data_IF_914036525631
#
_entry.id   IF_914036525631
#
_cell.length_a   1.000
_cell.length_b   1.000
_cell.length_c   1.000
_cell.angle_alpha   90.00
_cell.angle_beta   90.00
_cell.angle_gamma   90.00
#
_symmetry.space_group_name_H-M   'P 1'
#
loop_
_entity.id
_entity.type
_entity.pdbx_description
1 polymer ?
#
# COMPACT_ATOMS: atom_id res chain seq x y z
N UNK A 1 29.53 54.32 44.85
CA UNK A 1 29.32 53.67 43.29
C UNK A 1 29.95 52.37 43.41
N UNK A 2 29.54 51.44 43.35
CA UNK A 2 29.91 50.15 43.20
C UNK A 2 28.33 49.58 42.42
N UNK A 3 28.50 48.86 41.47
CA UNK A 3 27.40 48.04 40.96
C UNK A 3 26.71 47.36 41.17
N UNK A 4 25.10 47.67 40.93
CA UNK A 4 24.08 46.32 41.13
C UNK A 4 24.02 45.54 39.63
N UNK A 5 24.75 43.99 39.90
CA UNK A 5 24.67 43.10 39.02
C UNK A 5 23.25 42.76 39.12
N UNK A 6 22.69 42.50 37.69
CA UNK A 6 21.24 41.78 37.21
C UNK A 6 21.49 40.70 36.60
N UNK A 7 21.13 39.78 37.64
CA UNK A 7 20.94 38.43 37.45
C UNK A 7 20.05 38.46 36.25
N UNK A 8 19.77 38.55 34.98
CA UNK A 8 19.07 38.25 34.04
C UNK A 8 19.26 36.32 34.47
N UNK A 9 17.89 35.84 34.54
CA UNK A 9 17.33 34.31 34.37
C UNK A 9 17.14 34.70 33.15
N UNK A 10 17.55 34.08 31.64
CA UNK A 10 17.30 33.52 30.57
C UNK A 10 16.42 32.10 31.04
N UNK A 11 15.40 32.12 31.78
CA UNK A 11 15.05 30.68 31.47
C UNK A 11 14.75 29.92 30.43
N UNK A 12 15.34 29.17 29.94
CA UNK A 12 15.13 28.66 28.68
C UNK A 12 14.28 27.38 28.56
N UNK A 13 12.97 28.09 27.97
CA UNK A 13 11.86 27.51 27.93
C UNK A 13 12.13 26.19 27.16
N UNK A 14 12.38 24.75 26.91
CA UNK A 14 12.47 23.75 26.81
C UNK A 14 11.09 23.26 25.95
N UNK A 15 10.32 24.14 24.74
CA UNK A 15 9.41 23.33 24.51
C UNK A 15 9.67 21.50 24.27
N UNK A 16 8.91 21.55 25.54
CA UNK A 16 8.54 19.78 25.66
C UNK A 16 7.60 19.59 24.86
N UNK A 17 7.94 18.96 23.28
CA UNK A 17 7.06 18.25 22.41
C UNK A 17 6.33 17.66 23.23
N UNK A 18 5.00 17.04 23.20
CA UNK A 18 4.15 16.35 23.86
C UNK A 18 4.68 14.70 23.17
N UNK A 19 4.64 13.96 23.99
CA UNK A 19 5.16 12.27 23.86
C UNK A 19 4.42 11.73 23.25
N UNK A 20 4.17 11.68 21.77
CA UNK A 20 3.13 10.71 21.43
C UNK A 20 3.52 9.42 21.66
N UNK A 21 1.98 8.69 22.11
CA UNK A 21 1.93 7.56 22.34
C UNK A 21 2.41 6.45 21.26
N UNK A 22 3.09 5.11 22.06
CA UNK A 22 4.42 4.41 21.15
C UNK A 22 2.67 3.63 20.13
N UNK A 23 1.57 3.62 20.63
CA UNK A 23 0.86 2.89 19.61
C UNK A 23 0.50 3.89 18.48
N UNK A 24 0.25 4.94 18.64
CA UNK A 24 -0.24 5.85 17.67
C UNK A 24 1.20 6.42 16.51
N UNK A 25 2.25 6.07 17.34
CA UNK A 25 3.35 6.54 15.95
C UNK A 25 3.65 5.89 15.02
N UNK A 26 3.57 6.27 13.92
CA UNK A 26 4.47 5.37 12.57
C UNK A 26 5.78 5.73 12.52
N UNK A 27 6.22 4.91 11.61
CA UNK A 27 7.59 4.88 11.26
C UNK A 27 8.26 6.22 11.67
N UNK A 28 7.41 7.14 10.54
CA UNK A 28 7.97 8.36 10.18
C UNK A 28 7.96 9.44 11.16
N UNK A 29 7.48 9.10 12.54
CA UNK A 29 7.01 9.88 13.57
C UNK A 29 6.25 10.30 13.57
N UNK A 30 5.34 9.96 12.56
CA UNK A 30 3.80 10.89 12.52
C UNK A 30 2.76 10.06 13.62
N UNK A 31 2.04 11.27 14.32
CA UNK A 31 0.69 11.13 15.75
C UNK A 31 -0.57 10.37 14.92
N UNK A 32 -0.80 9.41 14.50
CA UNK A 32 -1.61 8.58 13.65
C UNK A 32 -3.22 9.08 14.31
N UNK A 33 -3.16 9.15 15.68
CA UNK A 33 -4.19 8.96 16.93
C UNK A 33 -5.16 10.48 16.77
N UNK A 34 -3.97 11.54 16.19
CA UNK A 34 -4.47 13.03 15.80
C UNK A 34 -5.54 12.98 15.07
N UNK A 35 -6.97 14.06 15.59
CA UNK A 35 -8.01 14.36 14.80
C UNK A 35 -7.42 14.91 13.19
N UNK A 36 -7.07 15.59 12.76
CA UNK A 36 -6.02 16.21 11.84
C UNK A 36 -5.61 14.38 10.87
N UNK A 37 -4.92 13.83 11.59
CA UNK A 37 -4.38 12.48 10.55
C UNK A 37 -5.31 11.86 10.46
N UNK A 38 -6.50 11.61 11.09
CA UNK A 38 -7.47 10.61 11.05
C UNK A 38 -8.24 11.19 9.39
N UNK A 39 -8.50 12.72 9.99
CA UNK A 39 -9.34 13.03 8.64
C UNK A 39 -8.43 13.17 7.46
N UNK A 40 -7.24 13.45 7.65
CA UNK A 40 -6.66 13.16 6.18
C UNK A 40 -6.42 11.78 5.41
N UNK A 41 -6.22 10.92 6.97
CA UNK A 41 -6.28 9.13 6.67
C UNK A 41 -7.82 9.13 5.74
N UNK A 42 -8.92 9.44 6.55
CA UNK A 42 -10.69 9.31 5.30
C UNK A 42 -10.13 9.84 4.30
N UNK A 43 -9.97 11.00 3.74
CA UNK A 43 -10.06 12.13 2.95
C UNK A 43 -8.96 11.50 1.62
N UNK A 44 -8.12 11.22 2.23
CA UNK A 44 -7.29 10.03 1.20
C UNK A 44 -8.20 8.76 0.37
N UNK A 45 -8.89 8.08 0.95
CA UNK A 45 -9.65 6.82 0.76
C UNK A 45 -11.08 6.79 0.25
N UNK A 46 -11.15 8.58 0.49
CA UNK A 46 -12.61 9.15 0.10
C UNK A 46 -13.75 8.73 1.03
N UNK A 47 -13.60 8.71 2.03
CA UNK A 47 -14.52 7.74 2.85
C UNK A 47 -15.16 8.65 4.06
N UNK A 48 -16.13 8.82 4.55
CA UNK A 48 -16.89 9.60 5.48
C UNK A 48 -16.79 9.09 6.74
N UNK A 49 -16.74 9.98 7.95
CA UNK A 49 -16.16 9.91 8.84
C UNK A 49 -17.67 8.40 9.38
N UNK A 50 -17.09 7.75 10.23
CA UNK A 50 -17.71 6.41 11.02
C UNK A 50 -18.92 6.97 11.87
N UNK A 51 -19.15 8.02 12.61
CA UNK A 51 -20.03 9.17 13.32
C UNK A 51 -21.21 9.53 12.06
N UNK A 52 -20.86 9.83 11.13
CA UNK A 52 -22.18 10.34 10.13
C UNK A 52 -22.84 8.84 9.75
N UNK A 53 -22.01 8.08 9.28
CA UNK A 53 -22.31 7.05 8.64
C UNK A 53 -23.40 5.96 9.86
N UNK A 54 -22.91 6.11 11.08
CA UNK A 54 -23.56 5.82 12.67
C UNK A 54 -24.69 6.08 12.52
N UNK A 55 -24.94 7.66 12.38
CA UNK A 55 -25.84 8.60 12.63
C UNK A 55 -27.33 8.40 11.58
N UNK A 56 -26.43 7.50 10.06
CA UNK A 56 -28.03 7.27 9.26
C UNK A 56 -27.97 6.06 9.77
N UNK A 57 -27.59 5.20 10.89
CA UNK A 57 -28.16 3.62 11.11
C UNK A 57 -26.96 2.78 10.40
N UNK A 58 -26.02 3.36 9.84
CA UNK A 58 -25.17 2.01 9.03
C UNK A 58 -23.94 1.34 10.11
N UNK A 59 -24.19 -0.02 9.74
CA UNK A 59 -23.22 -1.12 10.43
C UNK A 59 -22.06 -0.86 9.85
N UNK A 60 -20.85 -0.34 10.26
CA UNK A 60 -19.65 -0.38 9.79
C UNK A 60 -18.53 -1.11 10.51
N UNK A 61 -17.62 -2.01 9.55
CA UNK A 61 -16.59 -2.23 10.64
C UNK A 61 -15.33 -2.06 9.84
N UNK A 62 -14.23 -1.08 9.93
CA UNK A 62 -12.94 -0.76 9.09
C UNK A 62 -11.80 -0.54 9.48
N UNK A 63 -10.76 -0.73 9.09
CA UNK A 63 -9.29 -0.72 9.45
C UNK A 63 -8.33 -0.31 7.73
N UNK A 64 -7.80 1.11 8.37
CA UNK A 64 -6.93 2.05 7.79
C UNK A 64 -5.64 1.14 8.03
N UNK A 65 -4.71 0.57 7.22
CA UNK A 65 -3.51 0.23 6.94
C UNK A 65 -2.36 1.57 6.75
N UNK A 66 -1.43 1.15 7.63
CA UNK A 66 0.12 1.90 7.06
C UNK A 66 1.03 1.00 7.35
N UNK A 67 2.00 1.03 6.03
CA UNK A 67 3.25 0.07 6.50
C UNK A 67 3.77 0.65 7.17
N UNK A 68 5.22 -0.51 7.34
CA UNK A 68 6.08 -0.21 8.01
C UNK A 68 7.37 0.79 7.55
N UNK A 69 7.04 1.82 6.80
CA UNK A 69 7.51 3.00 6.04
C UNK A 69 6.30 4.48 6.01
N UNK A 70 5.84 4.22 6.84
CA UNK A 70 4.73 5.38 7.39
C UNK A 70 3.75 5.49 6.21
N UNK A 71 3.79 4.74 4.94
CA UNK A 71 2.56 4.96 3.66
C UNK A 71 1.20 4.58 4.21
N UNK A 72 0.10 4.84 3.85
CA UNK A 72 -1.16 4.87 3.80
C UNK A 72 -1.12 3.35 2.79
N UNK A 73 -1.25 2.60 3.35
CA UNK A 73 -1.63 1.14 2.33
C UNK A 73 -3.04 0.92 1.37
N UNK A 74 -4.04 0.43 2.32
CA UNK A 74 -4.99 0.34 1.90
C UNK A 74 -5.89 0.41 3.78
N UNK A 75 -7.10 0.59 2.69
CA UNK A 75 -8.89 0.51 3.98
C UNK A 75 -9.66 -0.71 3.35
N UNK A 76 -9.43 -1.52 4.14
CA UNK A 76 -10.52 -2.53 4.11
C UNK A 76 -11.48 -2.40 5.34
N UNK A 77 -13.02 -1.96 4.42
CA UNK A 77 -14.59 -1.94 5.29
C UNK A 77 -15.60 -3.45 5.38
N UNK A 78 -16.05 -3.56 6.14
CA UNK A 78 -17.54 -3.86 5.94
C UNK A 78 -18.30 -2.83 6.11
N UNK A 79 -19.45 -2.63 4.96
CA UNK A 79 -20.37 -1.82 5.15
C UNK A 79 -22.08 -2.17 4.93
N UNK A 80 -22.95 -1.77 6.28
CA UNK A 80 -24.06 -2.74 5.98
C UNK A 80 -25.12 -0.72 5.85
N UNK A 81 -25.49 -0.18 4.69
CA UNK A 81 -26.54 0.26 5.22
C UNK A 81 -28.17 -0.41 5.62
N UNK A 82 -28.97 0.21 6.14
CA UNK A 82 -30.22 0.38 6.35
C UNK A 82 -30.89 -1.11 5.21
N UNK A 83 -31.51 -2.06 5.88
CA UNK A 83 -32.26 -2.69 4.64
C UNK A 83 -31.16 -2.97 3.49
N UNK A 84 -30.23 -3.09 3.25
CA UNK A 84 -29.23 -3.90 2.81
C UNK A 84 -28.03 -4.88 3.30
N UNK A 85 -27.99 -5.93 2.10
CA UNK A 85 -26.49 -6.07 2.71
C UNK A 85 -25.53 -6.10 2.99
N UNK A 86 -24.86 -6.46 3.75
CA UNK A 86 -23.30 -6.32 4.56
C UNK A 86 -22.51 -6.56 3.31
N UNK A 87 -21.67 -5.92 3.09
CA UNK A 87 -20.61 -6.19 1.76
C UNK A 87 -18.82 -5.64 2.26
N UNK A 88 -17.99 -6.32 1.91
CA UNK A 88 -16.75 -5.94 1.50
C UNK A 88 -16.55 -4.76 0.81
N UNK A 89 -15.63 -4.18 1.28
CA UNK A 89 -14.97 -3.23 0.04
C UNK A 89 -13.05 -2.69 0.37
N UNK A 90 -12.50 -2.67 -0.32
CA UNK A 90 -11.19 -2.44 -0.48
C UNK A 90 -10.76 -1.29 -0.82
N UNK A 91 -10.22 -0.82 -0.58
CA UNK A 91 -9.66 0.51 -1.07
C UNK A 91 -8.51 1.05 -0.83
N UNK A 92 -7.43 1.35 -1.87
CA UNK A 92 -5.93 2.20 -1.96
C UNK A 92 -6.12 3.84 -1.81
N UNK A 93 -5.09 4.09 -1.19
CA UNK A 93 -4.92 5.88 -0.94
C UNK A 93 -5.51 6.43 -2.66
N UNK A 94 -6.17 6.93 -2.63
CA UNK A 94 -6.39 8.12 -4.31
C UNK A 94 -5.07 8.46 -4.55
N UNK A 95 -4.93 8.41 -5.31
CA UNK A 95 -3.25 9.13 -6.03
C UNK A 95 -3.76 9.27 -7.20
N UNK A 96 -3.06 10.72 -7.71
CA UNK A 96 -3.54 11.27 -9.25
C UNK A 96 -2.81 10.32 -10.50
N UNK A 97 -2.40 9.46 -9.97
CA UNK A 97 -1.42 8.50 -11.13
C UNK A 97 -1.73 7.32 -11.18
N UNK A 98 -2.89 6.68 -9.92
CA UNK A 98 -3.46 5.11 -10.00
C UNK A 98 -5.04 5.28 -9.96
N UNK A 99 -4.88 4.91 -10.88
CA UNK A 99 -6.80 4.67 -11.16
C UNK A 99 -7.25 3.16 -10.62
N UNK A 100 -7.13 3.23 -9.33
CA UNK A 100 -6.85 1.95 -8.47
C UNK A 100 -8.60 1.55 -8.46
N UNK A 101 -8.77 -0.16 -8.43
CA UNK A 101 -9.93 -0.43 -8.43
C UNK A 101 -10.55 -0.76 -7.01
N UNK A 102 -11.75 -0.25 -6.74
CA UNK A 102 -12.46 -0.59 -5.57
C UNK A 102 -12.92 -2.03 -5.73
N UNK A 103 -12.11 -3.07 -4.83
CA UNK A 103 -12.73 -4.24 -4.85
C UNK A 103 -14.11 -4.32 -4.08
N UNK A 104 -14.99 -5.24 -4.16
CA UNK A 104 -15.86 -5.30 -3.69
C UNK A 104 -16.45 -6.89 -3.52
N UNK A 105 -16.56 -7.58 -2.48
CA UNK A 105 -17.50 -8.54 -2.44
C UNK A 105 -18.63 -8.79 -1.42
N UNK A 106 -19.51 -9.81 -1.33
CA UNK A 106 -20.56 -10.52 -0.84
C UNK A 106 -20.02 -10.76 0.47
N UNK A 107 -20.24 -10.59 1.56
CA UNK A 107 -19.90 -11.23 3.14
C UNK A 107 -21.19 -12.31 3.55
N UNK A 108 -21.12 -13.95 3.26
CA UNK A 108 -21.65 -14.63 3.54
C UNK A 108 -21.67 -14.30 5.75
N UNK A 109 -22.89 -14.67 5.80
CA UNK A 109 -22.98 -15.01 7.25
C UNK A 109 -22.49 -15.29 8.36
N UNK A 110 -21.99 -16.52 8.01
CA UNK A 110 -20.72 -17.25 8.96
C UNK A 110 -19.43 -15.84 9.24
N UNK A 111 -18.97 -15.34 7.71
CA UNK A 111 -17.94 -14.66 8.06
C UNK A 111 -18.04 -13.50 8.70
N UNK A 112 -19.45 -12.74 8.78
CA UNK A 112 -20.02 -11.65 9.10
C UNK A 112 -19.66 -11.81 10.89
N UNK A 113 -20.41 -13.02 10.98
CA UNK A 113 -20.74 -13.25 12.69
C UNK A 113 -19.07 -13.97 13.12
N UNK A 114 -18.26 -13.65 12.31
CA UNK A 114 -16.90 -13.94 13.03
C UNK A 114 -16.15 -12.60 12.85
N UNK A 115 -16.34 -12.13 11.91
CA UNK A 115 -15.83 -10.34 12.34
C UNK A 115 -16.54 -9.40 13.21
N UNK A 116 -17.72 -9.51 13.26
CA UNK A 116 -17.98 -8.92 14.61
C UNK A 116 -18.06 -9.50 15.87
N UNK A 117 -17.34 -10.65 16.12
CA UNK A 117 -17.01 -11.53 17.14
C UNK A 117 -15.91 -10.91 17.45
N UNK A 118 -14.57 -10.43 16.36
CA UNK A 118 -13.23 -10.23 16.46
C UNK A 118 -13.49 -8.80 17.03
N UNK A 119 -14.69 -7.93 16.51
CA UNK A 119 -14.66 -6.44 16.40
C UNK A 119 -14.81 -6.03 18.04
N UNK A 120 -15.57 -6.89 18.97
CA UNK A 120 -15.73 -7.00 19.88
C UNK A 120 -15.44 -6.53 20.83
N UNK A 121 -14.07 -6.59 20.56
CA UNK A 121 -13.01 -5.89 21.82
C UNK A 121 -11.48 -5.82 21.68
N UNK A 122 -11.62 -5.32 20.16
CA UNK A 122 -10.34 -4.50 19.54
C UNK A 122 -10.04 -3.36 20.25
N UNK A 123 -11.32 -2.54 20.94
CA UNK A 123 -10.83 -1.53 21.48
C UNK A 123 -10.22 -1.34 23.05
N UNK A 124 -10.27 -2.76 23.58
CA UNK A 124 -9.96 -2.94 24.65
C UNK A 124 -8.38 -3.06 25.15
N UNK A 125 -7.88 -2.16 26.12
CA UNK A 125 -6.42 -1.98 26.47
C UNK A 125 -6.20 -3.55 26.95
N UNK A 126 -5.32 -4.10 27.01
CA UNK A 126 -4.38 -5.34 27.59
C UNK A 126 -3.79 -4.95 28.51
N UNK A 127 -3.66 -5.70 29.47
CA UNK A 127 -2.56 -5.09 31.02
C UNK A 127 -1.16 -5.38 30.30
N UNK A 128 -0.33 -4.75 30.38
CA UNK A 128 0.92 -4.74 29.77
C UNK A 128 1.81 -6.22 30.67
N UNK A 129 2.01 -7.18 29.57
CA UNK A 129 3.24 -7.98 30.15
C UNK A 129 4.37 -7.48 30.77
N UNK A 130 4.81 -8.02 32.47
CA UNK A 130 5.61 -7.84 33.03
C UNK A 130 6.85 -7.98 32.63
N UNK A 131 7.53 -8.75 31.70
CA UNK A 131 8.86 -9.55 31.35
C UNK A 131 8.76 -9.22 29.70
N UNK A 132 8.96 -8.10 29.04
CA UNK A 132 8.90 -7.86 27.80
C UNK A 132 10.27 -7.73 27.65
N UNK A 133 11.02 -8.33 26.70
CA UNK A 133 12.08 -7.86 26.63
C UNK A 133 12.31 -7.05 25.58
N UNK A 134 13.57 -5.80 25.97
CA UNK A 134 13.74 -4.85 24.76
C UNK A 134 13.91 -5.18 23.37
N UNK A 135 12.92 -5.70 22.68
CA UNK A 135 13.13 -5.54 21.30
C UNK A 135 13.30 -4.39 20.60
N UNK A 136 14.03 -4.57 19.60
CA UNK A 136 13.87 -3.26 18.86
C UNK A 136 12.87 -3.77 17.52
N UNK A 137 11.94 -2.61 17.25
CA UNK A 137 11.08 -3.16 16.15
C UNK A 137 11.29 -1.86 15.44
N UNK A 138 11.74 -2.23 14.33
CA UNK A 138 12.07 -1.71 13.21
C UNK A 138 10.36 -1.80 11.86
N UNK A 139 10.29 -0.84 11.28
CA UNK A 139 9.49 -0.84 10.15
C UNK A 139 7.94 -1.16 10.34
N UNK A 140 7.65 -0.50 12.01
CA UNK A 140 6.13 -0.77 12.48
C UNK A 140 5.37 -0.38 11.46
N UNK A 141 4.28 -1.43 11.28
CA UNK A 141 2.85 -0.83 10.83
C UNK A 141 1.83 -0.49 11.96
N UNK A 142 1.00 0.52 11.66
CA UNK A 142 0.15 1.11 12.39
C UNK A 142 -1.43 0.90 11.68
N UNK A 143 -2.32 0.36 12.58
CA UNK A 143 -3.77 0.11 12.21
C UNK A 143 -4.64 0.98 12.73
N UNK A 144 -5.05 1.42 12.24
CA UNK A 144 -6.77 2.01 13.17
C UNK A 144 -7.87 1.30 12.72
N UNK A 145 -8.43 0.70 13.66
CA UNK A 145 -9.76 0.18 13.47
C UNK A 145 -11.12 1.44 13.64
N UNK A 146 -11.94 1.10 13.20
CA UNK A 146 -13.34 2.10 13.47
C UNK A 146 -14.41 1.02 13.37
N UNK A 147 -15.64 0.75 14.38
CA UNK A 147 -16.35 0.01 14.43
C UNK A 147 -17.67 0.82 14.95
N UNK A 148 -18.79 0.74 14.23
CA UNK A 148 -20.29 0.96 14.49
C UNK A 148 -20.83 -0.40 14.11
N UNK A 149 -22.04 -0.39 15.32
CA UNK A 149 -22.71 -1.84 15.61
C UNK A 149 -23.87 -1.33 14.93
N UNK A 150 -24.47 -0.44 14.51
CA UNK A 150 -25.54 0.27 13.84
C UNK A 150 -26.85 0.55 14.79
N UNK A 151 -27.98 0.17 14.59
CA UNK A 151 -29.12 1.43 15.49
C UNK A 151 -29.31 0.61 16.60
N UNK A 152 -28.80 -0.62 17.09
CA UNK A 152 -29.33 -1.62 18.67
C UNK A 152 -27.95 -0.96 19.12
N UNK A 153 -27.58 0.67 19.77
CA UNK A 153 -26.24 0.49 20.23
C UNK A 153 -25.36 1.27 19.51
N UNK A 154 -25.50 2.80 19.42
CA UNK A 154 -24.82 3.51 18.59
C UNK A 154 -23.73 4.28 18.74
N UNK A 155 -22.48 2.99 19.78
CA UNK A 155 -21.48 3.59 20.32
C UNK A 155 -20.25 3.20 19.03
N UNK A 156 -20.02 4.42 18.71
CA UNK A 156 -18.56 4.28 17.71
C UNK A 156 -17.65 3.92 18.37
N UNK A 157 -16.66 3.42 18.24
CA UNK A 157 -15.40 2.72 18.87
C UNK A 157 -14.20 2.85 18.12
N UNK A 158 -13.30 3.46 18.38
CA UNK A 158 -11.89 3.97 17.31
C UNK A 158 -10.31 2.83 18.32
N UNK A 159 -9.79 3.21 17.61
CA UNK A 159 -8.41 2.41 18.35
C UNK A 159 -7.60 2.51 17.24
N UNK A 160 -6.51 2.88 17.27
CA UNK A 160 -4.84 3.01 16.88
C UNK A 160 -4.09 2.13 17.66
N UNK A 161 -3.42 1.19 16.99
CA UNK A 161 -2.32 0.29 17.47
C UNK A 161 -1.08 0.53 16.29
N UNK A 162 0.29 0.96 16.84
CA UNK A 162 1.47 0.10 16.32
C UNK A 162 1.54 -1.70 16.83
N UNK A 163 2.04 -2.35 15.13
CA UNK A 163 1.87 -3.13 15.56
C UNK A 163 3.47 -3.91 16.17
N UNK A 164 4.01 -2.79 16.64
CA UNK A 164 5.42 -3.68 18.19
C UNK A 164 4.78 -3.81 19.44
N UNK A 165 3.43 -2.86 19.61
CA UNK A 165 2.77 -3.47 21.19
C UNK A 165 1.75 -4.34 20.66
N UNK A 166 1.57 -4.79 21.85
CA UNK A 166 1.19 -6.04 22.26
C UNK A 166 -1.16 -5.28 22.40
N UNK A 167 -1.49 -5.58 21.42
CA UNK A 167 -2.57 -5.05 21.33
C UNK A 167 -3.92 -6.09 20.39
N UNK A 168 -5.06 -5.81 20.76
CA UNK A 168 -6.06 -6.64 20.40
C UNK A 168 -6.62 -5.84 18.72
N UNK A 169 -6.14 -4.59 18.59
CA UNK A 169 -6.71 -3.69 17.15
C UNK A 169 -5.70 -4.43 16.16
N UNK A 170 -4.59 -4.90 16.37
CA UNK A 170 -4.27 -5.58 15.38
C UNK A 170 -4.17 -6.99 14.69
N UNK A 171 -4.86 -7.79 16.01
CA UNK A 171 -5.42 -8.87 15.88
C UNK A 171 -6.58 -9.12 15.05
N UNK A 172 -7.75 -8.09 15.45
CA UNK A 172 -8.53 -7.77 14.57
C UNK A 172 -8.24 -7.25 12.91
N UNK A 173 -7.75 -6.42 12.90
CA UNK A 173 -6.95 -5.96 11.77
C UNK A 173 -6.42 -7.12 10.54
N UNK A 174 -5.97 -8.09 11.31
CA UNK A 174 -5.39 -8.99 10.56
C UNK A 174 -6.49 -10.13 10.55
N UNK A 175 -7.47 -10.31 11.29
CA UNK A 175 -8.34 -11.20 10.94
C UNK A 175 -9.57 -10.47 9.89
N UNK A 176 -9.56 -9.39 9.58
CA UNK A 176 -10.42 -8.71 8.30
C UNK A 176 -9.74 -8.49 7.57
N UNK A 177 -8.30 -8.30 7.59
CA UNK A 177 -7.41 -8.26 5.52
C UNK A 177 -7.78 -10.17 5.47
N UNK A 178 -6.87 -11.05 6.18
CA UNK A 178 -7.24 -12.49 5.93
C UNK A 178 -8.69 -12.95 5.33
N UNK A 179 -9.66 -12.55 5.99
CA UNK A 179 -11.25 -12.59 5.70
C UNK A 179 -11.59 -11.97 4.42
N UNK A 180 -11.15 -10.39 3.88
CA UNK A 180 -11.13 -9.85 2.71
C UNK A 180 -10.34 -10.48 1.72
N UNK A 181 -9.34 -11.17 1.91
CA UNK A 181 -8.72 -11.60 1.02
C UNK A 181 -9.58 -13.38 0.30
N UNK A 182 -10.15 -13.74 1.27
CA UNK A 182 -10.95 -14.97 1.56
C UNK A 182 -12.14 -14.56 0.39
N UNK A 183 -12.58 -13.57 0.79
CA UNK A 183 -13.36 -13.45 -0.04
C UNK A 183 -13.78 -12.65 -1.33
N UNK A 184 -12.01 -12.41 -1.65
CA UNK A 184 -11.90 -12.04 -3.42
C UNK A 184 -10.81 -13.00 -3.97
N UNK A 185 -11.33 -13.88 -4.04
CA UNK A 185 -10.57 -15.54 -5.05
C UNK A 185 -9.21 -14.40 -6.17
N UNK A 186 -10.10 -13.82 -6.87
CA UNK A 186 -9.35 -13.10 -7.97
C UNK A 186 -7.87 -12.64 -7.10
N UNK A 187 -7.55 -12.34 -5.99
CA UNK A 187 -6.51 -11.25 -5.48
C UNK A 187 -5.27 -13.08 -5.00
N UNK A 188 -6.29 -14.51 -5.21
CA UNK A 188 -5.12 -15.15 -3.91
C UNK A 188 -4.17 -16.01 -5.56
N UNK A 189 -4.18 -14.95 -6.65
CA UNK A 189 -3.53 -15.96 -7.80
C UNK A 189 -2.11 -14.90 -7.69
N UNK A 190 -2.26 -13.66 -7.08
CA UNK A 190 -0.95 -13.16 -6.67
C UNK A 190 0.03 -13.85 -5.61
N UNK A 191 1.06 -14.14 -5.87
CA UNK A 191 2.26 -15.02 -5.27
C UNK A 191 2.66 -14.65 -3.67
N UNK A 192 1.82 -15.28 -2.87
CA UNK A 192 2.06 -14.38 -1.03
C UNK A 192 3.28 -14.23 -0.65
N UNK A 193 4.72 -14.74 -0.95
CA UNK A 193 6.00 -14.94 -0.88
C UNK A 193 6.76 -13.73 -1.24
N UNK A 194 5.62 -12.86 -2.22
CA UNK A 194 6.20 -11.40 -2.98
C UNK A 194 5.45 -10.08 -1.68
N UNK A 195 4.57 -10.69 -0.87
CA UNK A 195 4.05 -9.53 -0.17
C UNK A 195 4.01 -9.80 1.45
N UNK A 196 3.96 -8.60 2.24
CA UNK A 196 4.49 -9.00 3.31
C UNK A 196 3.45 -9.53 3.83
N UNK A 197 2.26 -9.13 3.67
CA UNK A 197 0.87 -9.82 4.54
C UNK A 197 -0.19 -9.97 3.51
N UNK A 198 -1.39 -10.11 3.97
CA UNK A 198 -2.73 -10.04 3.33
C UNK A 198 -3.26 -8.74 2.67
N UNK A 199 -2.95 -7.81 3.63
CA UNK A 199 -3.24 -6.40 3.35
C UNK A 199 -2.91 -6.02 2.00
N UNK A 200 -1.22 -6.26 2.33
CA UNK A 200 -0.18 -6.07 0.98
C UNK A 200 -0.49 -6.50 -0.56
N UNK A 201 -1.45 -7.92 -0.19
CA UNK A 201 -2.11 -8.98 -1.70
C UNK A 201 -3.09 -7.96 -1.98
N UNK A 202 -4.24 -7.70 -0.95
CA UNK A 202 -5.33 -6.95 -1.20
C UNK A 202 -4.64 -5.75 -2.06
N UNK A 203 -3.51 -4.83 -1.40
CA UNK A 203 -3.51 -3.45 -2.09
C UNK A 203 -3.63 -3.39 -3.25
N UNK A 204 -2.00 -4.16 -3.60
CA UNK A 204 -1.53 -4.79 -4.88
C UNK A 204 -2.73 -5.27 -6.03
N UNK A 205 -3.94 -6.36 -5.32
CA UNK A 205 -4.92 -6.60 -6.39
C UNK A 205 -5.98 -5.60 -6.73
N UNK A 206 -5.85 -4.09 -6.30
CA UNK A 206 -6.35 -3.21 -6.74
C UNK A 206 -5.89 -2.63 -8.06
N UNK A 207 -4.83 -2.67 -8.41
CA UNK A 207 -3.64 -2.41 -9.34
C UNK A 207 -3.99 -2.98 -10.82
N UNK A 208 -4.91 -4.38 -10.21
CA UNK A 208 -5.17 -5.80 -11.63
C UNK A 208 -6.52 -5.09 -12.18
N UNK A 209 -6.71 -5.50 -13.52
CA UNK A 209 -7.69 -5.07 -14.47
C UNK A 209 -7.48 -5.50 -15.79
N UNK A 210 -8.72 -5.77 -16.43
CA UNK A 210 -9.30 -6.65 -17.67
C UNK A 210 -8.73 -8.13 -17.43
N UNK A 211 -8.41 -9.35 -18.04
CA UNK A 211 -8.05 -10.37 -17.74
C UNK A 211 -7.81 -10.78 -16.37
N UNK A 212 -7.42 -10.74 -15.45
CA UNK A 212 -7.58 -10.47 -14.23
C UNK A 212 -6.03 -11.63 -13.75
N UNK A 213 -6.47 -13.05 -14.25
CA UNK A 213 -5.02 -13.67 -14.24
C UNK A 213 -4.12 -13.47 -14.76
N UNK A 214 -4.49 -13.23 -16.12
CA UNK A 214 -2.99 -12.35 -16.93
C UNK A 214 -2.15 -11.65 -16.24
N UNK A 215 -2.89 -10.52 -16.08
CA UNK A 215 -2.63 -9.57 -15.42
C UNK A 215 -1.74 -9.93 -13.81
N UNK A 216 -2.35 -10.76 -13.21
CA UNK A 216 -1.71 -11.16 -12.07
C UNK A 216 -0.65 -11.82 -11.91
N UNK A 217 -0.32 -12.92 -13.00
CA UNK A 217 0.94 -13.66 -13.86
C UNK A 217 1.87 -12.56 -14.24
N UNK A 218 1.28 -11.60 -14.76
CA UNK A 218 2.62 -10.72 -15.47
C UNK A 218 2.88 -10.06 -14.18
N UNK A 219 2.16 -9.60 -13.32
CA UNK A 219 2.90 -8.95 -11.69
C UNK A 219 3.68 -10.01 -10.97
N UNK A 220 3.42 -11.19 -10.56
CA UNK A 220 4.35 -12.09 -10.44
C UNK A 220 5.51 -12.27 -11.21
N UNK A 221 5.46 -12.33 -12.31
CA UNK A 221 7.33 -12.64 -13.43
C UNK A 221 7.73 -11.55 -13.27
N UNK A 222 6.60 -9.89 -13.02
CA UNK A 222 7.83 -8.61 -13.00
C UNK A 222 8.61 -8.59 -11.71
N UNK A 223 7.96 -8.82 -10.56
CA UNK A 223 8.60 -8.90 -9.53
C UNK A 223 9.38 -10.01 -9.65
N UNK A 224 9.34 -11.34 -9.64
CA UNK A 224 10.16 -12.37 -9.56
C UNK A 224 11.87 -11.73 -10.25
N UNK A 225 11.36 -10.92 -11.56
CA UNK A 225 12.63 -10.71 -12.12
C UNK A 225 13.29 -9.49 -11.38
N UNK A 226 13.21 -8.76 -10.45
CA UNK A 226 13.25 -7.79 -9.72
C UNK A 226 13.32 -6.71 -10.92
N UNK A 227 12.49 -6.71 -11.96
CA UNK A 227 13.16 -5.77 -12.82
C UNK A 227 12.90 -3.66 -12.71
N UNK A 228 11.61 -4.01 -11.55
CA UNK A 228 11.39 -2.17 -10.90
C UNK A 228 12.89 -2.17 -10.25
N UNK A 229 13.74 -2.81 -9.55
CA UNK A 229 15.11 -2.55 -8.94
C UNK A 229 16.20 -3.34 -8.96
N UNK A 230 16.42 -4.25 -9.95
CA UNK A 230 16.91 -4.92 -10.22
C UNK A 230 18.40 -4.48 -10.42
N UNK A 231 19.73 -4.38 -9.73
CA UNK A 231 21.05 -2.97 -9.80
C UNK A 231 21.68 -3.85 -10.52
N UNK A 232 21.69 -4.86 -10.88
CA UNK A 232 22.79 -6.61 -11.39
C UNK A 232 22.17 -7.04 -12.61
N UNK A 233 22.51 -7.93 -13.71
CA UNK A 233 22.02 -9.15 -14.23
C UNK A 233 22.03 -10.17 -13.15
N UNK A 234 21.23 -10.24 -12.72
CA UNK A 234 20.45 -11.70 -12.32
C UNK A 234 19.87 -12.73 -13.41
N UNK A 235 19.84 -14.06 -13.61
CA UNK A 235 19.68 -15.08 -13.97
C UNK A 235 18.29 -15.09 -14.17
N UNK A 236 17.08 -14.93 -13.33
CA UNK A 236 15.76 -14.34 -13.43
C UNK A 236 15.40 -12.51 -14.19
N UNK A 237 16.56 -11.59 -13.98
CA UNK A 237 16.57 -10.81 -14.97
C UNK A 237 16.65 -10.90 -16.20
N UNK A 238 17.48 -11.80 -16.86
CA UNK A 238 17.97 -12.02 -18.17
C UNK A 238 16.52 -12.94 -18.79
N UNK A 239 16.33 -13.87 -17.91
CA UNK A 239 15.38 -14.49 -18.18
C UNK A 239 13.59 -14.35 -18.36
N UNK A 240 13.71 -13.03 -17.75
CA UNK A 240 12.47 -12.07 -18.16
C UNK A 240 12.19 -11.62 -19.22
N UNK A 241 13.02 -11.47 -20.20
CA UNK A 241 12.92 -10.78 -21.68
C UNK A 241 12.17 -11.80 -22.80
N UNK A 242 11.48 -11.23 -23.75
CA UNK A 242 11.06 -12.21 -24.33
C UNK A 242 12.33 -12.52 -25.78
N UNK A 243 12.06 -13.09 -26.78
CA UNK A 243 12.60 -13.53 -28.00
C UNK A 243 13.45 -12.45 -28.72
N UNK A 244 12.30 -11.20 -28.75
CA UNK A 244 12.45 -9.85 -29.38
C UNK A 244 12.40 -9.30 -28.59
N UNK A 245 12.80 -8.02 -28.69
CA UNK A 245 11.93 -6.80 -27.52
C UNK A 245 12.25 -5.58 -28.01
N UNK A 246 11.29 -4.75 -28.05
CA UNK A 246 11.02 -3.64 -28.74
C UNK A 246 11.68 -2.23 -27.48
N UNK A 247 12.06 -1.57 -27.05
CA UNK A 247 12.77 -0.57 -26.90
C UNK A 247 12.38 1.07 -27.64
N UNK A 248 11.09 1.61 -26.83
CA UNK A 248 10.81 2.99 -27.48
C UNK A 248 11.79 3.95 -26.48
N UNK A 249 12.77 4.34 -26.48
CA UNK A 249 13.07 5.48 -24.91
C UNK A 249 13.36 6.75 -26.01
N UNK A 250 12.20 7.81 -25.41
CA UNK A 250 11.88 9.14 -25.67
C UNK A 250 11.95 9.19 -27.34
N UNK A 251 11.26 8.51 -27.97
CA UNK A 251 11.20 8.34 -29.54
C UNK A 251 12.41 8.04 -30.17
N UNK A 252 13.58 7.32 -29.32
CA UNK A 252 14.38 6.36 -29.63
C UNK A 252 14.24 4.98 -29.96
N UNK A 253 14.03 4.08 -30.99
CA UNK A 253 13.19 3.19 -31.00
C UNK A 253 14.34 2.00 -31.53
N UNK A 254 14.93 1.04 -30.73
CA UNK A 254 16.02 0.09 -30.84
C UNK A 254 15.65 -1.41 -30.90
N UNK A 255 15.59 -2.46 -31.00
CA UNK A 255 14.95 -3.59 -31.11
C UNK A 255 16.48 -4.79 -30.83
N UNK A 256 16.19 -5.48 -29.56
CA UNK A 256 17.08 -6.13 -29.25
C UNK A 256 16.46 -8.12 -28.84
N UNK A 257 17.62 -9.06 -29.28
CA UNK A 257 17.06 -10.52 -28.94
C UNK A 257 17.24 -10.39 -27.50
N UNK A 258 16.89 -11.70 -27.03
CA UNK A 258 16.62 -12.07 -25.87
C UNK A 258 18.73 -11.83 -24.89
N UNK A 259 19.20 -12.20 -25.58
CA UNK A 259 20.35 -12.28 -24.94
C UNK A 259 20.98 -10.48 -24.81
N UNK A 260 20.73 -9.72 -26.05
CA UNK A 260 21.23 -8.32 -25.60
C UNK A 260 19.99 -7.36 -24.86
N UNK A 261 18.60 -7.87 -25.14
CA UNK A 261 17.49 -7.26 -24.23
C UNK A 261 18.00 -7.10 -22.55
N UNK A 262 18.43 -7.61 -21.78
CA UNK A 262 18.32 -7.25 -20.76
C UNK A 262 19.52 -6.62 -20.12
N UNK A 263 21.19 -6.28 -20.90
CA UNK A 263 22.06 -5.80 -20.60
C UNK A 263 21.98 -3.97 -21.62
N UNK A 264 20.63 -4.56 -22.07
CA UNK A 264 20.33 -3.27 -22.76
C UNK A 264 19.49 -2.30 -21.78
N UNK A 265 18.55 -2.88 -21.55
CA UNK A 265 17.50 -2.31 -20.70
C UNK A 265 18.80 -1.65 -19.17
N UNK A 266 19.30 -2.30 -18.58
CA UNK A 266 19.86 -2.18 -17.78
C UNK A 266 21.12 -1.14 -17.73
N UNK A 267 21.46 -1.17 -18.78
CA UNK A 267 22.18 -0.04 -19.26
C UNK A 267 22.04 1.45 -19.26
N UNK A 268 20.43 1.32 -19.76
CA UNK A 268 19.75 2.26 -20.46
C UNK A 268 19.12 3.14 -18.71
N UNK A 269 18.78 2.19 -17.81
CA UNK A 269 18.07 2.63 -17.00
C UNK A 269 19.03 2.73 -15.93
N UNK A 270 20.49 2.58 -15.90
CA UNK A 270 21.52 3.10 -15.03
C UNK A 270 22.11 4.50 -15.44
N UNK A 271 22.20 4.91 -17.11
CA UNK A 271 22.17 5.94 -17.54
C UNK A 271 21.88 7.00 -16.77
N UNK A 272 19.93 6.49 -16.90
CA UNK A 272 18.99 7.06 -16.47
C UNK A 272 19.30 7.55 -14.94
N UNK A 273 19.17 6.61 -14.44
CA UNK A 273 19.40 6.98 -12.50
C UNK A 273 18.13 6.41 -11.95
N UNK A 274 16.93 5.73 -13.02
CA UNK A 274 15.89 4.96 -12.30
C UNK A 274 15.26 4.19 -12.03
N UNK A 275 14.29 4.13 -11.06
CA UNK A 275 14.10 2.82 -10.70
C UNK A 275 12.43 2.95 -11.34
N UNK A 276 11.67 1.42 -12.25
CA UNK A 276 10.48 1.84 -12.44
C UNK A 276 9.68 1.30 -10.99
N UNK A 277 8.37 2.37 -11.34
CA UNK A 277 7.39 2.14 -10.00
C UNK A 277 6.27 1.56 -11.00
N UNK A 278 5.96 0.07 -11.44
CA UNK A 278 4.58 0.09 -11.97
C UNK A 278 2.92 0.24 -11.05
N UNK A 279 2.04 0.65 -11.48
CA UNK A 279 0.95 1.38 -10.88
C UNK A 279 -0.47 0.50 -11.30
N UNK A 280 -0.65 0.07 -12.51
CA UNK A 280 -1.50 -0.57 -12.89
C UNK A 280 -0.78 -1.84 -14.16
N UNK A 281 -1.84 -3.21 -14.04
CA UNK A 281 -1.73 -4.22 -14.84
C UNK A 281 -3.24 -4.69 -15.14
N UNK A 282 -3.03 -4.22 -17.07
CA UNK A 282 -4.47 -4.50 -17.56
C UNK A 282 -4.21 -5.87 -18.22
N UNK A 283 -4.68 -7.05 -18.22
CA UNK A 283 -4.84 -7.88 -18.83
C UNK A 283 -5.36 -7.42 -20.15
N UNK A 284 -5.10 -7.15 -21.19
CA UNK A 284 -5.07 -7.06 -22.45
C UNK A 284 -6.38 -8.20 -23.61
N UNK A 285 -5.68 -9.26 -23.35
CA UNK A 285 -5.93 -10.63 -23.66
C UNK A 285 -5.37 -11.37 -22.46
N UNK A 286 -5.75 -12.80 -22.48
CA UNK A 286 -5.05 -13.87 -21.79
C UNK A 286 -3.31 -13.78 -21.83
N UNK A 287 -3.24 -13.94 -23.33
CA UNK A 287 -1.69 -13.51 -23.75
C UNK A 287 -0.53 -12.19 -23.67
N UNK A 288 -1.28 -11.52 -23.23
CA UNK A 288 -1.18 -9.71 -23.72
C UNK A 288 -1.71 -9.25 -22.06
N UNK A 289 -0.11 -8.73 -21.24
CA UNK A 289 -0.51 -7.36 -20.62
C UNK A 289 -0.26 -6.50 -20.61
N UNK A 290 -0.83 -5.07 -20.08
CA UNK A 290 0.16 -3.83 -20.34
C UNK A 290 0.14 -3.19 -18.99
N UNK A 291 1.28 -3.00 -18.71
CA UNK A 291 1.88 -2.93 -17.32
C UNK A 291 1.90 -0.71 -17.63
N UNK A 292 1.68 -0.11 -16.98
CA UNK A 292 2.12 1.03 -16.72
C UNK A 292 2.47 1.28 -15.61
N UNK A 293 3.00 2.85 -15.76
CA UNK A 293 3.88 3.04 -14.48
C UNK A 293 4.48 4.39 -14.76
N UNK A 294 5.82 5.16 -13.89
CA UNK A 294 6.87 5.44 -13.97
C UNK A 294 8.01 4.92 -13.70
N UNK A 295 8.85 5.92 -14.18
CA UNK A 295 10.48 5.88 -14.35
C UNK A 295 10.74 7.08 -12.96
N UNK A 296 11.07 7.14 -11.96
CA UNK A 296 11.27 7.67 -10.69
C UNK A 296 12.90 8.16 -10.87
N UNK A 297 13.40 9.57 -11.02
CA UNK A 297 14.80 10.04 -11.22
C UNK A 297 14.34 11.15 -10.11
N UNK A 298 15.48 10.46 -8.69
CA UNK A 298 16.12 11.32 -7.62
C UNK A 298 17.11 12.44 -8.08
N UNK A 299 16.47 13.99 -7.69
CA UNK A 299 17.64 14.85 -7.95
C UNK A 299 18.91 14.43 -6.84
N UNK A 300 19.93 14.88 -7.34
CA UNK A 300 21.13 15.45 -6.15
C UNK A 300 20.51 16.74 -5.26
N UNK A 301 18.96 17.08 -5.33
CA UNK A 301 19.24 18.36 -4.42
C UNK A 301 17.03 18.53 -4.61
N UNK A 302 16.56 18.39 -3.37
CA UNK A 302 15.53 18.44 -2.84
C UNK A 302 14.30 18.79 -4.38
N UNK A 303 14.40 19.64 -4.64
CA UNK A 303 13.76 20.64 -6.08
C UNK A 303 14.06 19.91 -7.10
N UNK A 304 14.59 19.11 -7.54
CA UNK A 304 14.66 18.16 -9.10
C UNK A 304 14.42 16.78 -9.47
N UNK A 305 13.37 16.54 -8.38
CA UNK A 305 12.76 14.62 -8.35
C UNK A 305 12.21 14.93 -10.52
N UNK A 306 12.34 14.00 -10.95
CA UNK A 306 11.69 13.82 -12.13
C UNK A 306 11.31 12.48 -12.59
N UNK A 307 10.07 12.70 -13.12
CA UNK A 307 9.29 11.47 -13.30
C UNK A 307 8.98 11.41 -14.86
N UNK A 308 9.07 9.87 -15.59
CA UNK A 308 8.58 9.70 -16.66
C UNK A 308 7.82 8.22 -16.37
N UNK A 309 6.53 9.24 -17.78
CA UNK A 309 5.72 8.02 -18.19
C UNK A 309 6.25 6.55 -18.77
N UNK A 310 6.50 5.34 -17.99
CA UNK A 310 6.81 3.86 -18.31
C UNK A 310 5.47 2.91 -18.99
N UNK A 311 5.56 2.45 -20.22
CA UNK A 311 4.67 1.05 -20.11
C UNK A 311 5.61 0.20 -20.90
N UNK A 312 4.87 -1.27 -20.35
CA UNK A 312 6.05 -2.06 -20.82
C UNK A 312 4.43 -3.21 -21.17
N UNK A 313 4.72 -4.05 -22.67
CA UNK A 313 4.10 -5.04 -22.68
C UNK A 313 4.68 -6.08 -22.47
N UNK A 314 4.13 -7.50 -21.71
CA UNK A 314 4.60 -8.43 -21.51
C UNK A 314 3.69 -9.72 -22.58
N UNK A 315 3.86 -10.17 -23.05
CA UNK A 315 3.68 -11.59 -23.72
C UNK A 315 3.64 -13.02 -23.00
N UNK A 316 2.63 -13.91 -23.31
CA UNK A 316 2.72 -15.35 -22.76
C UNK A 316 3.73 -15.95 -24.01
N UNK A 317 4.88 -16.51 -23.56
CA UNK A 317 5.92 -17.07 -24.55
C UNK A 317 5.37 -18.65 -24.25
N UNK A 318 6.31 -19.31 -25.35
CA UNK A 318 5.82 -20.61 -24.72
C UNK A 318 6.87 -21.47 -23.74
N UNK A 319 7.76 -20.84 -22.86
CA UNK A 319 8.44 -20.78 -21.79
C UNK A 319 7.15 -20.74 -20.47
N UNK A 320 6.04 -20.60 -20.80
CA UNK A 320 4.52 -20.31 -20.08
C UNK A 320 5.04 -19.82 -18.95
N UNK A 321 5.24 -18.43 -19.45
CA UNK A 321 5.34 -16.99 -18.38
C UNK A 321 5.07 -15.81 -19.61
N UNK A 322 4.99 -14.72 -18.80
CA UNK A 322 5.00 -13.34 -19.30
C UNK A 322 6.31 -13.12 -19.36
N UNK A 323 6.92 -12.66 -20.31
CA UNK A 323 8.25 -11.85 -20.86
C UNK A 323 7.60 -10.65 -21.29
N UNK A 324 8.66 -9.55 -21.26
CA UNK A 324 9.06 -8.09 -22.02
C UNK A 324 8.94 -8.70 -23.24
N UNK A 325 8.31 -7.89 -23.89
CA UNK A 325 8.06 -7.79 -25.63
C UNK A 325 8.27 -6.12 -25.79
N UNK A 326 7.78 -5.69 -25.05
CA UNK A 326 8.14 -3.69 -25.28
C UNK A 326 8.37 -3.26 -23.92
N UNK A 327 9.02 -2.14 -24.02
CA UNK A 327 9.11 -1.01 -23.12
C UNK A 327 8.92 0.50 -23.74
N UNK A 328 8.31 1.16 -23.15
CA UNK A 328 8.14 2.74 -24.01
C UNK A 328 8.50 3.95 -23.06
N UNK A 329 9.27 4.66 -22.78
CA UNK A 329 10.06 5.24 -21.99
C UNK A 329 9.78 6.73 -22.42
N UNK A 330 8.72 7.27 -22.02
CA UNK A 330 8.01 9.50 -22.33
C UNK A 330 9.44 10.25 -22.09
N UNK A 331 9.20 11.13 -22.12
CA UNK A 331 10.02 12.41 -21.33
C UNK A 331 9.86 12.51 -20.09
N UNK A 332 10.95 12.81 -19.01
CA UNK A 332 11.26 13.41 -18.15
C UNK A 332 10.50 14.75 -17.93
N UNK A 333 9.44 14.76 -16.56
CA UNK A 333 9.04 15.89 -16.60
C UNK A 333 9.38 16.22 -14.79
N UNK A 334 9.16 17.26 -14.57
CA UNK A 334 9.45 17.59 -13.11
C UNK A 334 8.41 17.07 -12.42
N UNK A 335 8.01 16.81 -11.07
CA UNK A 335 7.21 16.34 -10.24
C UNK A 335 6.63 17.34 -9.70
N UNK A 336 5.23 17.81 -9.65
CA UNK A 336 4.85 19.07 -9.25
C UNK A 336 3.72 18.77 -7.99
#
# INVERSE_FOLDING_TARGET
MLPTIILGLLGAASIVQPQVDRNCRDDRGVDRCTTDQQERQRGLYEVESIDELASRGEQVMRVFYVDGYGNDLALVSLVRAPGRDIRLEVRVPRSPEVNAQLLTADVPLPDCNRLTAAARHFDRVLVPRSNVEPGLCMHSWVYTAEVSDGPRGSVVRRAVQNACEDGLVQTFALEIARRALELLPPCKVLNPDQHRNDVAILAACTALSGDFIAAAQAMNALRTMGFANASDLSPETRAGFGHRVRFDIQGNVTEADWEAAAPFWLEQRNALRTSFMPKTYHGERWDRVRVRGHLWRNAERPQGAQRAPMEVIMGWEPSQRFLIQQITVGHFAPIQ
#
